data_IF_050168075112
#
_entry.id   IF_050168075112
#
_cell.length_a   1.000
_cell.length_b   1.000
_cell.length_c   1.000
_cell.angle_alpha   90.00
_cell.angle_beta   90.00
_cell.angle_gamma   90.00
#
_symmetry.space_group_name_H-M   'P 1'
#
loop_
_entity.id
_entity.type
_entity.pdbx_description
1 polymer ?
#
# COMPACT_ATOMS: atom_id res chain seq x y z
N UNK A 1 1.52 -20.35 -8.10
CA UNK A 1 1.66 -19.44 -7.02
C UNK A 1 0.22 -18.64 -6.64
N UNK A 2 -0.39 -19.53 -5.48
CA UNK A 2 -1.57 -18.37 -4.80
C UNK A 2 -1.62 -17.02 -4.98
N UNK A 3 -2.21 -16.14 -5.31
CA UNK A 3 -2.28 -14.67 -5.36
C UNK A 3 -2.98 -15.05 -3.93
N UNK A 4 -2.55 -14.72 -2.58
CA UNK A 4 -3.77 -14.28 -1.28
C UNK A 4 -3.42 -12.82 -1.10
N UNK A 5 -4.61 -12.48 -1.05
CA UNK A 5 -4.97 -11.18 -1.00
C UNK A 5 -5.74 -11.04 0.31
N UNK A 6 -5.64 -9.93 1.38
CA UNK A 6 -5.99 -9.60 2.33
C UNK A 6 -6.65 -8.32 2.21
N UNK A 7 -7.77 -8.24 3.23
CA UNK A 7 -8.56 -6.85 2.88
C UNK A 7 -8.20 -6.04 3.87
N UNK A 8 -8.27 -4.73 3.86
CA UNK A 8 -8.35 -3.77 4.36
C UNK A 8 -9.43 -2.92 4.33
N UNK A 9 -10.06 -2.26 5.31
CA UNK A 9 -10.53 -1.18 5.52
C UNK A 9 -10.07 0.54 5.87
N UNK A 10 -10.56 1.66 5.74
CA UNK A 10 -10.05 2.72 5.49
C UNK A 10 -11.47 3.74 5.50
N UNK A 11 -11.12 5.09 6.33
CA UNK A 11 -12.09 5.90 5.92
C UNK A 11 -12.91 6.38 4.39
N UNK A 12 -11.99 5.67 3.62
CA UNK A 12 -12.46 5.81 1.90
C UNK A 12 -13.17 4.23 1.59
N UNK A 13 -13.09 3.06 2.25
CA UNK A 13 -13.74 2.16 2.11
C UNK A 13 -12.91 1.23 2.72
N UNK A 14 -13.05 -0.19 1.53
CA UNK A 14 -11.94 -1.53 1.64
C UNK A 14 -11.48 -1.57 0.14
N UNK A 15 -10.23 -2.15 0.30
CA UNK A 15 -9.28 -2.40 -0.71
C UNK A 15 -8.83 -3.90 -0.64
N UNK A 16 -8.68 -4.25 -1.61
CA UNK A 16 -7.50 -5.69 -1.74
C UNK A 16 -5.97 -5.27 -1.82
N UNK A 17 -5.36 -6.04 -0.84
CA UNK A 17 -3.80 -5.80 -0.83
C UNK A 17 -3.18 -7.44 -0.98
N UNK A 18 -2.10 -7.39 -1.69
CA UNK A 18 -1.70 -8.90 -1.95
C UNK A 18 -1.05 -9.01 -0.77
N UNK A 19 -1.14 -10.20 -0.24
CA UNK A 19 -0.01 -10.57 0.99
C UNK A 19 1.15 -10.37 0.95
N UNK A 20 1.99 -10.59 -0.44
CA UNK A 20 3.09 -10.13 -0.66
C UNK A 20 3.59 -9.21 -0.23
N UNK A 21 2.82 -7.72 -0.13
CA UNK A 21 3.42 -6.76 -0.03
C UNK A 21 3.28 -6.17 2.05
N UNK A 22 4.39 -5.75 1.78
CA UNK A 22 4.51 -5.27 3.57
C UNK A 22 3.59 -4.05 4.06
N UNK A 23 3.31 -3.23 3.02
CA UNK A 23 2.30 -1.54 3.65
C UNK A 23 1.20 -2.09 3.49
N UNK A 24 0.36 -1.00 4.34
CA UNK A 24 -1.70 -0.82 4.14
C UNK A 24 -2.07 -0.55 3.03
N UNK A 25 -3.01 -0.38 3.13
CA UNK A 25 -4.31 0.41 2.29
C UNK A 25 -3.88 1.96 2.06
N UNK A 26 -3.62 2.82 2.84
CA UNK A 26 -2.85 4.05 3.34
C UNK A 26 -1.44 4.34 2.33
N UNK A 27 -0.82 3.46 2.60
CA UNK A 27 0.84 3.42 1.74
C UNK A 27 0.17 3.13 0.22
N UNK A 28 -0.80 2.17 0.12
CA UNK A 28 -1.39 1.60 -1.06
C UNK A 28 -2.15 2.83 -2.07
N UNK A 29 -3.13 3.67 -1.09
CA UNK A 29 -3.41 5.23 -1.77
C UNK A 29 -2.62 6.39 -1.72
N UNK A 30 -1.07 6.47 -1.38
CA UNK A 30 -0.66 7.57 -1.60
C UNK A 30 0.54 7.01 -2.87
N UNK A 31 0.50 6.12 -2.90
CA UNK A 31 1.15 5.38 -4.38
C UNK A 31 -0.01 5.41 -5.39
N UNK A 32 -1.01 5.39 -4.99
CA UNK A 32 -1.87 4.97 -6.48
C UNK A 32 -2.17 6.72 -7.04
N UNK A 33 -2.49 7.83 -5.75
CA UNK A 33 -2.33 9.47 -6.15
C UNK A 33 -1.50 10.29 -5.82
N UNK A 34 -0.53 9.54 -5.97
CA UNK A 34 0.99 10.17 -6.07
C UNK A 34 1.63 10.08 -6.10
N UNK A 35 1.68 9.74 -7.57
CA UNK A 35 2.36 9.43 -8.84
C UNK A 35 2.80 10.41 -9.54
N UNK A 36 3.98 11.37 -8.89
CA UNK A 36 4.36 12.73 -9.83
C UNK A 36 5.55 12.62 -10.24
N UNK A 37 6.15 11.90 -9.99
CA UNK A 37 7.41 11.67 -10.62
C UNK A 37 7.83 10.58 -10.67
N UNK A 38 7.22 9.16 -10.36
CA UNK A 38 7.87 7.60 -10.18
C UNK A 38 9.08 7.34 -9.45
N UNK A 39 9.94 8.17 -8.86
CA UNK A 39 11.10 8.73 -7.75
C UNK A 39 10.54 7.79 -6.64
N UNK A 40 10.89 6.64 -5.64
CA UNK A 40 10.32 6.27 -4.38
C UNK A 40 11.07 7.21 -3.94
N UNK A 41 10.07 7.84 -2.54
CA UNK A 41 10.05 8.46 -1.49
C UNK A 41 10.80 7.64 -0.70
N UNK A 42 12.61 8.28 -0.78
CA UNK A 42 13.42 7.73 0.26
C UNK A 42 13.69 5.85 -0.18
N UNK A 43 14.95 5.76 0.08
CA UNK A 43 15.36 3.82 0.91
C UNK A 43 14.68 3.41 2.14
N UNK A 44 13.97 4.48 2.70
CA UNK A 44 13.49 3.86 4.16
C UNK A 44 12.60 3.13 3.58
N UNK A 45 12.45 1.67 4.61
CA UNK A 45 10.88 0.76 4.73
C UNK A 45 9.76 1.91 5.22
N UNK A 46 8.47 2.23 4.31
CA UNK A 46 7.20 2.86 5.34
C UNK A 46 6.71 2.01 5.67
N UNK A 47 7.06 0.46 6.26
CA UNK A 47 7.25 0.11 7.47
C UNK A 47 6.43 0.50 8.66
N UNK A 48 6.45 1.58 8.75
CA UNK A 48 6.22 2.25 10.28
C UNK A 48 5.00 2.62 10.49
N UNK A 49 3.74 2.62 9.41
CA UNK A 49 2.07 2.89 10.25
C UNK A 49 1.21 1.73 9.35
N UNK A 50 1.32 0.95 10.88
CA UNK A 50 -0.26 0.03 10.52
C UNK A 50 -1.06 1.17 11.58
#
# INVERSE_FOLDING_TARGET
MKQTFRKEHDFLGERKINDTVYYCIQTLRAIENFHITGVAVSREPVAGLC
#
